data_IF_729961854444
#
_entry.id   IF_729961854444
#
_cell.length_a   1.000
_cell.length_b   1.000
_cell.length_c   1.000
_cell.angle_alpha   90.00
_cell.angle_beta   90.00
_cell.angle_gamma   90.00
#
_symmetry.space_group_name_H-M   'P 1'
#
loop_
_entity.id
_entity.type
_entity.pdbx_description
1 polymer ?
#
# COMPACT_ATOMS: atom_id res chain seq x y z
N UNK A 1 -9.74 -24.64 5.18
CA UNK A 1 -8.52 -23.66 4.23
C UNK A 1 -9.84 -22.62 3.99
N UNK A 2 -10.80 -22.55 3.94
CA UNK A 2 -11.76 -21.62 3.47
C UNK A 2 -11.69 -20.30 4.73
N UNK A 3 -11.75 -20.94 5.68
CA UNK A 3 -11.65 -20.18 7.25
C UNK A 3 -10.26 -19.65 6.76
N UNK A 4 -9.56 -19.83 6.72
CA UNK A 4 -7.96 -19.18 7.10
C UNK A 4 -7.98 -17.91 6.39
N UNK A 5 -8.46 -18.22 4.88
CA UNK A 5 -8.91 -17.27 4.05
C UNK A 5 -10.01 -16.00 4.46
N UNK A 6 -11.37 -16.21 5.33
CA UNK A 6 -11.64 -15.15 5.60
C UNK A 6 -11.40 -14.66 6.46
N UNK A 7 -10.36 -15.36 7.83
CA UNK A 7 -9.76 -14.71 8.77
C UNK A 7 -8.57 -13.85 8.18
N UNK A 8 -7.72 -14.14 7.25
CA UNK A 8 -7.09 -13.44 6.56
C UNK A 8 -7.25 -11.70 5.70
N UNK A 9 -8.44 -12.11 5.91
CA UNK A 9 -9.48 -10.93 4.84
C UNK A 9 -10.06 -9.79 5.98
N UNK A 10 -10.35 -10.35 7.16
CA UNK A 10 -11.01 -10.03 8.38
C UNK A 10 -10.04 -9.38 8.62
N UNK A 11 -8.56 -9.89 9.41
CA UNK A 11 -7.65 -9.08 9.51
C UNK A 11 -6.95 -8.01 8.65
N UNK A 12 -7.16 -8.07 8.00
CA UNK A 12 -6.58 -6.94 7.00
C UNK A 12 -8.14 -5.40 7.09
N UNK A 13 -8.91 -5.81 6.65
CA UNK A 13 -9.98 -5.13 7.23
C UNK A 13 -10.44 -4.53 8.47
N UNK A 14 -10.26 -5.48 9.31
CA UNK A 14 -10.58 -4.70 10.70
C UNK A 14 -9.45 -4.32 11.35
N UNK A 15 -7.81 -4.41 11.49
CA UNK A 15 -6.71 -4.16 11.57
C UNK A 15 -5.98 -3.12 10.37
N UNK A 16 -6.44 -2.71 9.38
CA UNK A 16 -6.03 -1.55 8.27
C UNK A 16 -6.37 0.02 8.94
N UNK A 17 -7.51 -0.06 9.39
CA UNK A 17 -7.67 1.25 10.25
C UNK A 17 -7.00 1.60 11.81
N UNK A 18 -6.33 0.57 12.46
CA UNK A 18 -5.85 0.23 13.62
C UNK A 18 -4.33 0.81 12.98
N UNK A 19 -3.59 0.01 12.26
CA UNK A 19 -2.13 0.52 11.84
C UNK A 19 -2.38 2.22 11.23
N UNK A 20 -3.65 2.47 10.52
CA UNK A 20 -3.40 4.05 10.58
C UNK A 20 -3.49 4.92 11.98
N UNK A 21 -4.39 4.48 12.68
CA UNK A 21 -4.82 5.26 14.07
C UNK A 21 -3.24 5.32 14.96
N UNK A 22 -2.49 4.02 14.66
CA UNK A 22 -1.12 4.08 15.64
C UNK A 22 -0.14 4.99 14.54
N UNK A 23 -0.02 4.70 13.75
CA UNK A 23 0.73 5.90 12.30
C UNK A 23 0.59 7.08 13.06
N UNK A 24 -0.84 7.86 13.24
CA UNK A 24 -1.06 8.93 13.39
C UNK A 24 -1.08 9.72 14.75
N UNK A 25 -0.95 8.76 15.53
CA UNK A 25 -0.65 8.46 17.45
C UNK A 25 0.79 9.07 17.50
N UNK A 26 1.56 8.10 16.86
CA UNK A 26 3.19 7.72 16.84
C UNK A 26 3.67 8.93 15.76
N UNK A 27 2.88 9.61 14.96
CA UNK A 27 3.39 11.38 14.54
C UNK A 27 3.19 12.24 15.58
N UNK A 28 2.10 12.41 16.07
CA UNK A 28 1.63 13.32 17.21
C UNK A 28 3.06 13.20 18.28
N UNK A 29 3.04 12.41 18.67
CA UNK A 29 3.92 11.66 19.79
C UNK A 29 5.91 12.33 19.42
N UNK A 30 6.13 12.18 18.03
CA UNK A 30 7.36 12.70 17.45
C UNK A 30 7.07 14.39 17.71
N UNK A 31 6.30 14.51 17.03
CA UNK A 31 5.79 16.09 16.96
C UNK A 31 5.72 16.78 18.59
N UNK A 32 5.94 15.90 19.51
CA UNK A 32 5.50 16.52 21.32
C UNK A 32 4.22 16.90 21.61
N UNK A 33 3.25 16.55 20.51
CA UNK A 33 1.33 16.90 20.78
C UNK A 33 0.84 15.66 21.06
N UNK A 34 -0.28 16.22 22.10
CA UNK A 34 -1.26 15.23 22.35
C UNK A 34 -2.38 14.40 21.23
N UNK A 35 -1.76 13.69 20.29
CA UNK A 35 -2.25 13.21 18.88
C UNK A 35 -4.22 12.72 19.63
N UNK A 36 -5.00 12.13 18.25
CA UNK A 36 -6.12 11.28 18.58
C UNK A 36 -6.09 10.42 19.47
N UNK A 37 -6.64 9.25 19.54
CA UNK A 37 -7.18 8.13 20.41
C UNK A 37 -6.91 7.40 18.68
N UNK A 38 -5.76 6.10 18.92
CA UNK A 38 -5.81 4.91 18.09
C UNK A 38 -7.23 4.79 17.81
N UNK A 39 -7.95 4.40 17.98
CA UNK A 39 -9.17 3.49 17.89
C UNK A 39 -10.30 4.87 16.69
N UNK A 40 -9.34 6.48 16.78
CA UNK A 40 -10.28 7.31 16.21
C UNK A 40 -10.69 6.97 14.61
N UNK A 41 -10.12 6.38 13.74
CA UNK A 41 -10.47 6.02 12.15
C UNK A 41 -11.47 4.95 12.43
N UNK A 42 -11.93 3.85 13.19
CA UNK A 42 -12.73 3.72 13.29
C UNK A 42 -14.29 4.50 13.79
N UNK A 43 -14.52 5.24 15.00
CA UNK A 43 -15.06 6.29 15.04
C UNK A 43 -15.40 7.21 13.85
N UNK A 44 -14.46 7.40 13.12
CA UNK A 44 -14.66 8.30 11.71
C UNK A 44 -15.59 7.55 10.86
N UNK A 45 -15.28 6.52 10.55
CA UNK A 45 -15.84 5.44 9.69
C UNK A 45 -17.23 5.13 9.91
N UNK A 46 -17.69 4.62 10.96
CA UNK A 46 -19.02 4.83 11.83
C UNK A 46 -19.79 5.85 11.56
N UNK A 47 -19.08 7.41 12.00
CA UNK A 47 -19.60 8.39 11.53
C UNK A 47 -20.30 8.78 9.92
N UNK A 48 -19.02 7.92 9.04
CA UNK A 48 -18.94 8.53 7.69
C UNK A 48 -19.99 7.79 6.91
N UNK A 49 -20.82 5.97 7.88
CA UNK A 49 -21.39 5.28 7.53
C UNK A 49 -22.89 5.21 7.58
N UNK A 50 -23.34 6.41 8.54
CA UNK A 50 -24.57 6.92 9.19
C UNK A 50 -24.75 8.02 8.13
N UNK A 51 -23.70 9.03 8.12
CA UNK A 51 -24.37 10.21 7.12
C UNK A 51 -24.74 9.91 5.65
N UNK A 52 -25.85 11.14 5.07
CA UNK A 52 -26.45 11.08 4.09
C UNK A 52 -25.24 11.07 3.04
N UNK A 53 -25.54 10.41 1.58
CA UNK A 53 -24.95 10.69 0.61
C UNK A 53 -25.36 12.18 -0.28
N UNK A 54 -24.57 12.80 -0.48
CA UNK A 54 -24.45 14.22 -1.55
C UNK A 54 -23.72 13.86 -2.43
N UNK A 55 -24.05 14.33 -3.97
CA UNK A 55 -22.91 13.96 -4.78
C UNK A 55 -23.51 15.44 -5.58
N UNK A 56 -22.44 15.89 -6.14
CA UNK A 56 -22.99 17.05 -7.33
C UNK A 56 -23.70 16.70 -8.17
N UNK A 57 -24.52 17.21 -9.12
CA UNK A 57 -25.44 17.04 -9.88
C UNK A 57 -24.90 16.73 -11.49
N UNK A 58 -23.73 16.87 -11.55
CA UNK A 58 -23.09 17.14 -12.69
C UNK A 58 -22.38 15.53 -12.96
N UNK A 59 -22.14 14.33 -11.66
CA UNK A 59 -21.51 13.27 -11.63
C UNK A 59 -21.83 12.16 -12.28
N UNK A 60 -20.89 11.54 -12.85
CA UNK A 60 -21.46 10.20 -13.40
C UNK A 60 -21.71 8.92 -12.89
N UNK A 61 -22.09 7.81 -13.66
CA UNK A 61 -22.56 6.56 -12.91
C UNK A 61 -20.92 6.12 -12.32
N UNK A 62 -19.82 6.27 -12.69
CA UNK A 62 -18.64 5.83 -12.51
C UNK A 62 -18.35 6.83 -11.49
N UNK A 63 -18.97 7.65 -10.88
CA UNK A 63 -18.86 8.53 -9.74
C UNK A 63 -19.11 7.23 -8.20
N UNK A 64 -20.51 7.48 -8.35
CA UNK A 64 -21.31 6.00 -7.54
C UNK A 64 -20.04 4.87 -7.61
N UNK A 65 -19.48 3.97 -8.88
CA UNK A 65 -19.17 2.54 -8.30
C UNK A 65 -17.84 2.84 -8.18
N UNK A 66 -16.81 3.75 -8.33
CA UNK A 66 -16.12 3.68 -8.27
C UNK A 66 -15.41 3.26 -6.72
N UNK A 67 -15.63 4.11 -5.45
CA UNK A 67 -15.72 3.51 -4.29
C UNK A 67 -15.67 2.09 -4.37
N UNK A 68 -17.01 1.53 -4.54
CA UNK A 68 -16.85 -0.46 -4.18
C UNK A 68 -16.14 -0.96 -4.96
N UNK A 69 -16.01 -0.63 -6.37
CA UNK A 69 -14.68 -1.12 -7.42
C UNK A 69 -13.39 -1.04 -6.78
N UNK A 70 -12.95 -0.12 -5.93
CA UNK A 70 -11.72 0.10 -5.67
C UNK A 70 -11.41 -0.45 -4.38
N UNK A 71 -12.63 -0.15 -3.37
CA UNK A 71 -12.53 -1.15 -2.07
C UNK A 71 -12.25 -2.88 -2.50
N UNK A 72 -13.38 -3.39 -3.79
CA UNK A 72 -13.30 -4.46 -3.79
C UNK A 72 -11.78 -4.95 -4.41
N UNK A 73 -11.23 -3.97 -4.92
CA UNK A 73 -9.88 -4.66 -5.31
C UNK A 73 -8.75 -4.76 -4.35
N UNK A 74 -9.08 -4.11 -3.24
CA UNK A 74 -8.22 -4.17 -1.70
C UNK A 74 -8.58 -5.30 -1.20
N UNK A 75 -10.09 -5.88 -1.15
CA UNK A 75 -10.69 -6.90 -0.34
C UNK A 75 -10.00 -8.28 -1.57
N UNK A 76 -9.81 -8.34 -2.70
CA UNK A 76 -9.47 -9.09 -3.62
C UNK A 76 -8.12 -9.32 -3.22
N UNK A 77 -6.96 -8.38 -3.05
CA UNK A 77 -5.51 -8.23 -2.91
C UNK A 77 -5.48 -8.90 -1.67
N UNK A 78 -6.30 -8.60 -0.55
CA UNK A 78 -6.18 -9.01 0.72
C UNK A 78 -6.43 -10.53 0.58
N UNK A 79 -6.86 -11.42 -0.28
CA UNK A 79 -7.11 -12.96 -0.01
C UNK A 79 -5.91 -13.49 -0.99
N UNK A 80 -5.47 -12.29 -1.69
CA UNK A 80 -4.15 -13.10 -2.76
C UNK A 80 -2.93 -13.10 -2.64
N UNK A 81 -2.99 -11.98 -1.67
CA UNK A 81 -1.41 -11.88 -1.19
C UNK A 81 -0.91 -12.55 0.33
N UNK A 82 0.33 -13.04 -0.05
CA UNK A 82 0.76 -13.66 1.47
C UNK A 82 0.99 -12.46 3.18
N UNK A 83 -0.34 -11.97 3.15
CA UNK A 83 -0.26 -11.40 4.73
C UNK A 83 -0.28 -11.74 5.60
N UNK A 84 -0.86 -13.05 5.85
CA UNK A 84 -0.88 -13.72 7.50
C UNK A 84 -0.31 -15.36 7.26
N UNK A 85 -0.76 -15.52 6.38
CA UNK A 85 0.00 -17.60 5.79
C UNK A 85 0.67 -17.31 5.11
N UNK A 86 1.93 -18.54 5.16
CA UNK A 86 3.02 -18.19 4.01
C UNK A 86 3.02 -19.39 3.45
N UNK A 87 1.78 -20.25 3.28
CA UNK A 87 1.00 -20.90 2.45
C UNK A 87 0.21 -20.55 1.69
N UNK A 88 0.51 -21.89 0.08
CA UNK A 88 -0.97 -20.96 -0.15
C UNK A 88 -2.98 -21.25 -0.07
N UNK A 89 -2.92 -20.22 0.15
CA UNK A 89 -4.68 -20.17 0.51
C UNK A 89 -5.69 -20.41 -0.79
N UNK A 90 -6.82 -20.95 -0.66
CA UNK A 90 -8.23 -21.63 -2.11
C UNK A 90 -7.75 -20.35 -3.28
N UNK A 91 -7.61 -19.12 -3.07
CA UNK A 91 -7.55 -18.06 -3.72
C UNK A 91 -5.93 -17.49 -4.15
N UNK A 92 -5.24 -18.29 -3.61
CA UNK A 92 -3.71 -17.94 -4.22
C UNK A 92 -3.24 -18.07 -5.52
N UNK A 93 -3.80 -19.34 -6.52
CA UNK A 93 -3.53 -19.32 -7.75
C UNK A 93 -4.08 -18.67 -8.46
N UNK A 94 -4.82 -17.80 -7.71
CA UNK A 94 -5.21 -16.95 -9.07
C UNK A 94 -4.90 -15.28 -9.59
N UNK A 95 -3.98 -15.33 -8.81
CA UNK A 95 -3.24 -13.83 -9.30
C UNK A 95 -2.04 -13.91 -8.42
N UNK A 96 -1.31 -13.31 -9.13
CA UNK A 96 0.82 -13.47 -9.11
C UNK A 96 0.77 -12.09 -8.99
N UNK A 97 2.43 -11.69 -8.90
CA UNK A 97 2.62 -10.32 -8.54
C UNK A 97 1.66 -9.16 -9.75
N UNK A 98 2.16 -9.77 -10.86
CA UNK A 98 1.50 -9.25 -12.18
C UNK A 98 0.28 -8.59 -12.07
N UNK A 99 -0.73 -9.77 -11.97
CA UNK A 99 -2.17 -9.29 -11.50
C UNK A 99 -2.48 -8.68 -10.38
N UNK A 100 -1.42 -8.81 -9.24
CA UNK A 100 -1.22 -7.99 -7.91
C UNK A 100 -1.20 -6.58 -8.46
N UNK A 101 -0.35 -6.17 -9.08
CA UNK A 101 0.09 -4.97 -9.68
C UNK A 101 -1.13 -4.56 -10.85
N UNK A 102 -1.58 -4.85 -11.12
CA UNK A 102 -2.78 -4.58 -12.17
C UNK A 102 -4.00 -4.15 -11.42
N UNK A 103 -4.57 -5.13 -10.46
CA UNK A 103 -5.26 -4.89 -9.41
C UNK A 103 -5.34 -3.22 -8.47
N UNK A 104 -3.80 -2.81 -8.12
CA UNK A 104 -3.71 -1.93 -7.38
C UNK A 104 -3.54 -0.50 -9.13
N UNK A 105 -3.30 -0.66 -9.71
CA UNK A 105 -3.51 0.43 -10.86
C UNK A 105 -5.00 0.55 -11.28
N UNK A 106 -5.94 -0.09 -11.16
CA UNK A 106 -7.30 -0.27 -11.52
C UNK A 106 -7.74 -0.07 -10.14
N UNK A 107 -7.49 -0.29 -9.44
CA UNK A 107 -8.50 1.14 -8.00
C UNK A 107 -7.52 2.72 -8.64
N UNK A 108 -6.46 2.84 -8.48
CA UNK A 108 -6.26 3.71 -8.55
C UNK A 108 -6.99 4.67 -9.53
N UNK A 109 -6.64 4.13 -11.30
CA UNK A 109 -7.85 4.68 -12.00
C UNK A 109 -9.07 4.86 -12.24
N UNK A 110 -9.99 4.14 -11.57
CA UNK A 110 -10.78 4.29 -11.57
C UNK A 110 -11.39 5.69 -10.27
N UNK A 111 -10.58 5.67 -9.11
CA UNK A 111 -10.69 6.53 -8.68
C UNK A 111 -10.41 7.98 -9.10
N UNK A 112 -9.43 8.26 -10.13
CA UNK A 112 -8.63 9.04 -10.90
C UNK A 112 -9.66 9.39 -11.51
N UNK A 113 -10.55 8.57 -12.71
CA UNK A 113 -11.61 8.44 -13.58
C UNK A 113 -12.94 9.22 -13.21
N UNK A 114 -13.56 8.47 -11.54
CA UNK A 114 -14.62 9.18 -10.88
C UNK A 114 -14.39 10.79 -10.76
N UNK A 115 -13.44 10.97 -10.07
CA UNK A 115 -13.37 12.47 -9.92
C UNK A 115 -13.05 13.71 -11.00
N UNK A 116 -12.93 13.27 -12.04
CA UNK A 116 -12.59 13.89 -13.24
C UNK A 116 -13.64 14.91 -14.06
N UNK A 117 -15.10 14.52 -13.63
CA UNK A 117 -16.11 15.08 -14.17
C UNK A 117 -17.06 15.42 -12.59
N UNK A 118 -16.52 15.95 -11.39
CA UNK A 118 -17.58 16.56 -10.83
C UNK A 118 -17.76 17.79 -10.74
N UNK A 119 -17.20 18.34 -12.01
CA UNK A 119 -17.13 20.13 -11.85
C UNK A 119 -16.28 20.95 -10.38
N UNK A 120 -15.56 19.88 -10.14
CA UNK A 120 -14.44 20.55 -9.18
C UNK A 120 -13.41 21.31 -9.59
N UNK A 121 -12.37 22.39 -9.88
CA UNK A 121 -11.25 22.59 -10.27
C UNK A 121 -10.39 21.93 -9.26
N UNK A 122 -10.42 21.77 -7.76
CA UNK A 122 -9.45 21.10 -6.81
C UNK A 122 -9.58 19.36 -7.27
N UNK A 123 -10.69 19.06 -7.28
CA UNK A 123 -10.99 17.52 -7.70
C UNK A 123 -10.04 16.93 -8.90
N UNK A 124 -9.75 18.08 -10.18
CA UNK A 124 -9.55 18.30 -11.76
C UNK A 124 -7.98 18.32 -10.99
N UNK A 125 -7.52 19.28 -10.82
CA UNK A 125 -6.06 19.36 -10.70
C UNK A 125 -5.52 18.04 -9.44
N UNK A 126 -6.09 17.64 -8.47
CA UNK A 126 -6.01 16.73 -7.90
C UNK A 126 -5.49 15.33 -8.84
N UNK A 127 -6.32 15.02 -9.81
CA UNK A 127 -6.10 13.60 -10.39
C UNK A 127 -5.53 14.12 -11.77
N UNK A 128 -5.03 14.79 -12.22
CA UNK A 128 -4.10 15.37 -13.31
C UNK A 128 -2.59 15.19 -12.67
N UNK A 129 -2.50 15.67 -11.21
CA UNK A 129 -1.23 15.14 -10.41
C UNK A 129 -0.99 13.61 -10.43
N UNK A 130 -1.91 13.13 -10.30
CA UNK A 130 -2.35 11.83 -9.65
C UNK A 130 -2.02 10.87 -10.89
N UNK A 131 -2.18 11.23 -12.22
CA UNK A 131 -1.89 10.42 -13.28
C UNK A 131 -0.19 10.73 -13.75
N UNK A 132 -0.23 12.09 -13.63
CA UNK A 132 1.26 12.29 -13.31
C UNK A 132 1.97 12.00 -12.74
N UNK A 133 2.06 11.26 -11.49
CA UNK A 133 2.67 10.53 -10.71
C UNK A 133 2.57 9.23 -10.93
N UNK A 134 1.58 8.81 -11.56
CA UNK A 134 0.96 6.92 -11.56
C UNK A 134 2.13 7.11 -12.82
N UNK A 135 2.32 7.48 -13.99
CA UNK A 135 3.11 7.55 -14.93
C UNK A 135 4.36 6.72 -14.88
N UNK A 136 5.14 7.02 -13.32
CA UNK A 136 6.51 6.22 -12.90
C UNK A 136 6.16 5.43 -12.01
N UNK A 137 5.28 5.61 -10.98
CA UNK A 137 5.00 4.68 -9.86
C UNK A 137 4.04 3.48 -10.17
N UNK A 138 3.34 3.64 -11.35
CA UNK A 138 3.14 2.30 -11.53
C UNK A 138 3.83 1.16 -12.19
N UNK A 139 4.60 2.23 -13.14
CA UNK A 139 5.83 0.94 -13.82
C UNK A 139 7.02 0.61 -12.49
N UNK A 140 6.87 1.50 -11.97
CA UNK A 140 7.75 0.90 -10.50
C UNK A 140 7.87 -0.18 -10.06
N UNK A 141 6.32 -0.41 -9.76
CA UNK A 141 6.13 -1.70 -8.91
C UNK A 141 5.86 -2.45 -10.03
N UNK A 142 5.55 -2.40 -11.08
CA UNK A 142 5.94 -3.92 -12.18
C UNK A 142 7.22 -4.11 -11.94
N UNK A 143 8.10 -2.90 -12.16
CA UNK A 143 9.37 -3.63 -12.20
C UNK A 143 10.16 -4.36 -11.29
N UNK A 144 9.87 -3.73 -9.79
CA UNK A 144 10.17 -4.42 -8.52
C UNK A 144 10.03 -5.66 -8.66
N UNK A 145 8.41 -5.91 -8.21
CA UNK A 145 7.90 -7.34 -9.11
C UNK A 145 8.24 -8.36 -9.89
N UNK A 146 8.87 -7.88 -10.77
CA UNK A 146 9.26 -8.55 -12.27
C UNK A 146 10.59 -9.23 -11.31
N UNK A 147 11.55 -7.56 -10.21
CA UNK A 147 12.87 -8.04 -10.09
C UNK A 147 13.06 -9.03 -8.64
N UNK A 148 11.92 -9.33 -8.42
CA UNK A 148 11.97 -10.37 -7.61
C UNK A 148 11.79 -11.80 -8.18
N UNK A 149 10.52 -11.99 -8.84
CA UNK A 149 10.37 -12.73 -9.47
C UNK A 149 11.32 -13.62 -10.43
N UNK A 150 12.71 -12.91 -10.51
CA UNK A 150 13.41 -13.07 -11.44
C UNK A 150 14.72 -13.94 -10.17
N UNK A 151 14.63 -13.40 -8.72
CA UNK A 151 15.45 -14.29 -7.97
C UNK A 151 15.18 -15.00 -7.56
N UNK A 152 13.38 -15.20 -7.55
CA UNK A 152 13.29 -16.79 -7.03
C UNK A 152 12.75 -17.75 -7.82
N UNK A 153 12.85 -17.03 -9.76
CA UNK A 153 12.02 -18.09 -10.70
C UNK A 153 10.63 -18.22 -10.88
N UNK A 154 10.19 -17.82 -9.98
CA UNK A 154 8.31 -17.74 -10.02
C UNK A 154 8.08 -16.53 -9.67
N UNK A 155 6.67 -16.67 -10.21
CA UNK A 155 6.34 -15.34 -10.31
C UNK A 155 4.85 -15.26 -9.19
N UNK A 156 5.08 -16.49 -8.58
CA UNK A 156 3.86 -16.49 -6.93
C UNK A 156 4.25 -15.87 -6.11
N UNK A 157 3.56 -15.29 -5.14
CA UNK A 157 3.65 -14.39 -4.47
C UNK A 157 4.20 -15.43 -2.47
N UNK A 158 3.33 -16.52 -2.98
CA UNK A 158 3.29 -17.41 -1.57
C UNK A 158 4.91 -18.19 -1.80
N UNK A 159 5.13 -18.94 -3.22
CA UNK A 159 6.50 -19.52 -3.32
C UNK A 159 7.44 -18.76 -3.16
N UNK A 160 7.25 -16.89 -3.46
CA UNK A 160 8.45 -16.16 -3.48
C UNK A 160 8.98 -15.82 -2.34
N UNK A 161 7.69 -16.25 -1.27
CA UNK A 161 7.78 -15.93 0.18
C UNK A 161 8.68 -16.88 0.66
N UNK A 162 8.37 -18.34 0.65
CA UNK A 162 9.06 -19.36 1.26
C UNK A 162 10.62 -19.86 0.75
N UNK A 163 11.40 -19.42 -0.34
CA UNK A 163 12.14 -19.32 -1.08
C UNK A 163 12.97 -18.37 -0.38
N UNK A 164 12.60 -17.03 -0.20
CA UNK A 164 13.37 -16.23 0.46
C UNK A 164 13.31 -16.06 2.06
N UNK A 165 12.43 -17.16 2.83
CA UNK A 165 12.94 -17.34 3.76
C UNK A 165 13.71 -18.52 4.23
N UNK A 166 13.76 -19.22 3.59
CA UNK A 166 14.78 -20.43 3.44
C UNK A 166 16.08 -19.76 2.93
N UNK A 167 16.37 -18.93 1.75
CA UNK A 167 18.14 -18.92 1.77
C UNK A 167 17.83 -17.63 2.25
N UNK A 168 18.75 -17.29 3.17
CA UNK A 168 18.91 -16.02 3.33
C UNK A 168 20.17 -14.64 2.63
N UNK A 169 20.80 -15.76 1.86
CA UNK A 169 21.91 -15.21 1.31
C UNK A 169 21.37 -14.30 0.37
N UNK A 170 20.10 -14.94 -0.81
CA UNK A 170 19.24 -13.59 -1.65
C UNK A 170 18.63 -12.51 -0.99
N UNK A 171 18.63 -12.65 0.63
CA UNK A 171 18.03 -11.51 1.15
C UNK A 171 18.96 -10.16 0.90
N UNK A 172 20.44 -10.84 0.93
CA UNK A 172 21.49 -10.03 1.51
C UNK A 172 21.98 -9.66 -0.17
N UNK A 173 21.36 -9.94 -0.92
CA UNK A 173 22.24 -10.28 -2.35
C UNK A 173 21.66 -8.09 -2.92
N UNK A 174 23.11 -7.56 -3.67
CA UNK A 174 23.02 -6.66 -4.20
C UNK A 174 21.43 -6.13 -4.67
N UNK A 175 20.89 -7.18 -5.48
CA UNK A 175 20.13 -7.48 -6.48
C UNK A 175 18.84 -7.19 -5.53
N UNK A 176 18.69 -7.79 -4.47
CA UNK A 176 17.43 -7.97 -3.32
C UNK A 176 17.60 -6.70 -2.74
N UNK A 177 18.59 -5.89 -2.45
CA UNK A 177 18.51 -4.78 -1.60
C UNK A 177 18.59 -3.32 -2.25
N UNK A 178 18.45 -3.53 -3.60
CA UNK A 178 17.90 -1.93 -4.72
C UNK A 178 16.53 -2.42 -4.59
N UNK A 179 15.75 -3.72 -4.81
CA UNK A 179 14.60 -3.87 -5.21
C UNK A 179 13.79 -2.98 -3.61
N UNK A 180 14.54 -3.98 -2.29
CA UNK A 180 13.98 -2.96 -0.64
C UNK A 180 13.99 -1.56 -1.03
N UNK A 181 15.11 -1.09 -1.32
CA UNK A 181 15.27 0.45 -1.64
C UNK A 181 14.11 0.87 -2.08
N UNK A 182 14.11 0.38 -3.66
CA UNK A 182 12.93 0.97 -4.70
C UNK A 182 11.36 0.87 -4.20
N UNK A 183 11.21 -0.70 -3.57
CA UNK A 183 9.99 -0.71 -3.37
C UNK A 183 9.58 0.16 -2.12
N UNK A 184 10.66 0.84 -1.10
CA UNK A 184 10.82 1.53 0.02
C UNK A 184 10.37 2.98 -0.31
N UNK A 185 11.23 3.30 -1.46
CA UNK A 185 10.76 4.65 -1.93
C UNK A 185 9.28 4.69 -2.50
N UNK A 186 8.80 3.50 -3.52
CA UNK A 186 7.90 3.38 -3.99
C UNK A 186 6.30 3.19 -2.57
N UNK A 187 6.49 2.86 -1.43
CA UNK A 187 5.97 2.47 -0.23
C UNK A 187 5.72 4.11 0.22
N UNK A 188 6.57 4.99 0.39
CA UNK A 188 6.20 6.25 0.85
C UNK A 188 5.60 7.19 0.00
N UNK A 189 5.70 7.14 -1.00
CA UNK A 189 4.82 7.13 -1.89
C UNK A 189 3.62 6.85 -2.30
N UNK A 190 3.29 5.56 -2.34
CA UNK A 190 1.59 5.28 -2.18
C UNK A 190 0.62 5.35 -0.81
N UNK A 191 1.40 5.55 0.25
CA UNK A 191 1.19 6.08 1.57
C UNK A 191 1.37 7.22 1.57
N UNK A 192 1.34 8.16 0.87
CA UNK A 192 1.05 9.43 1.04
C UNK A 192 2.19 10.13 1.95
N UNK A 193 3.15 8.90 2.61
CA UNK A 193 4.00 9.79 3.68
C UNK A 193 5.59 10.67 3.28
N UNK A 194 5.45 10.85 1.91
CA UNK A 194 6.53 11.93 1.24
C UNK A 194 6.14 13.77 2.14
N UNK A 195 6.84 13.85 3.18
CA UNK A 195 6.43 15.21 3.46
C UNK A 195 6.35 16.14 2.32
N UNK A 196 4.82 16.50 1.50
CA UNK A 196 4.66 17.24 0.15
C UNK A 196 3.79 18.32 0.87
N UNK A 197 3.27 18.45 2.21
CA UNK A 197 2.14 19.28 2.08
C UNK A 197 2.61 20.96 3.10
N UNK A 198 2.58 22.08 2.45
CA UNK A 198 2.78 23.30 2.59
C UNK A 198 1.90 23.58 3.72
N UNK A 199 1.94 24.33 5.22
CA UNK A 199 0.48 24.52 6.00
C UNK A 199 -0.14 25.98 5.86
N UNK A 200 -0.02 26.54 4.18
CA UNK A 200 -0.53 27.54 4.13
C UNK A 200 -1.60 27.60 3.30
N UNK A 201 -1.24 26.85 2.43
CA UNK A 201 -2.50 26.91 1.34
C UNK A 201 -3.21 25.38 1.28
N UNK A 202 -3.95 24.59 1.47
CA UNK A 202 -3.59 23.37 1.53
C UNK A 202 -4.46 23.11 0.32
N UNK A 203 -5.68 23.85 -0.39
CA UNK A 203 -6.17 23.63 -1.73
C UNK A 203 -5.01 23.43 -2.56
N UNK A 204 -3.56 23.92 -2.86
CA UNK A 204 -2.67 23.51 -3.91
C UNK A 204 -1.85 22.35 -3.61
N UNK A 205 -2.05 22.19 -2.41
CA UNK A 205 -1.16 21.03 -1.73
C UNK A 205 -1.49 19.07 -2.32
N UNK A 206 -2.72 19.54 -1.88
CA UNK A 206 -3.52 18.25 -2.17
C UNK A 206 -3.47 17.36 -2.91
N UNK A 207 -2.93 15.61 -2.74
CA UNK A 207 -2.77 14.89 -3.77
C UNK A 207 -4.29 14.20 -3.67
N UNK A 208 -3.67 13.20 -2.64
CA UNK A 208 -5.05 11.62 -2.12
C UNK A 208 -6.28 12.59 -1.36
N UNK A 209 -6.20 13.78 -0.82
CA UNK A 209 -7.35 14.11 -0.38
C UNK A 209 -8.16 14.91 -1.59
N UNK A 210 -7.70 15.03 -2.25
CA UNK A 210 -8.30 15.81 -3.48
C UNK A 210 -9.06 15.28 -4.44
N UNK A 211 -9.07 13.65 -4.30
CA UNK A 211 -9.56 12.89 -5.55
C UNK A 211 -10.91 12.32 -4.21
N UNK A 212 -10.75 12.48 -2.95
CA UNK A 212 -11.86 12.48 -1.21
C UNK A 212 -12.71 13.55 -1.43
N UNK A 213 -12.81 14.52 -1.96
CA UNK A 213 -13.42 16.22 -1.40
C UNK A 213 -14.60 16.26 -1.77
N UNK A 214 -15.02 15.62 -2.97
CA UNK A 214 -16.61 15.79 -3.23
C UNK A 214 -17.60 14.26 -2.69
N UNK A 215 -16.80 13.52 -2.34
CA UNK A 215 -17.26 12.10 -1.97
C UNK A 215 -18.04 12.58 -0.41
N UNK A 216 -19.10 11.90 -0.66
CA UNK A 216 -20.06 12.03 1.03
C UNK A 216 -20.37 10.73 1.88
N UNK A 217 -21.05 10.73 3.15
CA UNK A 217 -22.00 9.53 2.95
C UNK A 217 -20.71 7.80 3.65
N UNK A 218 -21.50 7.38 2.71
CA UNK A 218 -20.80 5.78 2.62
C UNK A 218 -20.04 5.43 2.17
N UNK A 219 -19.91 6.99 0.96
CA UNK A 219 -18.69 6.32 -0.05
C UNK A 219 -17.67 6.92 -0.02
N UNK A 220 -17.78 7.95 0.41
CA UNK A 220 -16.59 8.90 1.42
C UNK A 220 -15.75 7.43 2.52
N UNK A 221 -16.86 6.85 3.43
CA UNK A 221 -16.54 5.64 3.97
C UNK A 221 -15.40 4.96 3.58
N UNK A 222 -16.24 4.24 2.56
CA UNK A 222 -15.46 2.72 1.88
C UNK A 222 -13.91 3.27 1.09
N UNK A 223 -14.04 4.30 0.64
CA UNK A 223 -12.68 5.25 -0.04
C UNK A 223 -11.94 5.53 0.85
N UNK A 224 -12.08 5.89 2.02
CA UNK A 224 -10.89 5.93 2.78
C UNK A 224 -10.87 4.96 3.67
N UNK A 225 -11.17 3.76 4.02
CA UNK A 225 -11.33 2.42 4.20
C UNK A 225 -10.52 1.82 3.29
N UNK A 226 -10.52 1.81 1.94
CA UNK A 226 -9.57 1.39 1.05
C UNK A 226 -8.01 1.80 0.90
N UNK A 227 -8.15 3.26 1.47
CA UNK A 227 -7.18 4.05 1.78
C UNK A 227 -6.28 3.26 3.00
N UNK A 228 -6.81 2.64 3.99
CA UNK A 228 -6.42 2.25 5.08
C UNK A 228 -5.78 0.69 4.44
N UNK A 229 -6.59 -0.21 3.97
CA UNK A 229 -6.65 -1.53 3.22
C UNK A 229 -5.31 -1.46 2.79
N UNK A 230 -4.93 -0.07 1.74
CA UNK A 230 -4.19 -0.19 0.31
C UNK A 230 -3.06 -0.05 1.37
N UNK A 231 -2.80 1.10 2.61
CA UNK A 231 -1.23 1.07 3.09
C UNK A 231 -0.84 -0.44 3.76
N UNK A 232 -2.10 -0.88 4.44
CA UNK A 232 -1.86 -1.81 5.17
C UNK A 232 -1.64 -2.99 4.35
N UNK A 233 -1.96 -3.09 3.04
CA UNK A 233 -0.99 -4.00 2.07
C UNK A 233 -0.01 -3.80 1.60
N UNK A 234 0.03 -2.64 1.49
CA UNK A 234 1.43 -2.62 0.65
C UNK A 234 2.88 -2.85 2.25
N UNK A 235 2.81 -2.71 3.58
CA UNK A 235 3.37 -2.35 4.12
C UNK A 235 3.31 -4.16 4.59
N UNK A 236 2.22 -5.02 4.11
CA UNK A 236 2.24 -6.40 4.73
C UNK A 236 3.43 -6.64 3.41
N UNK A 237 3.82 -6.11 2.18
CA UNK A 237 4.15 -6.68 1.00
C UNK A 237 5.57 -6.55 1.09
N UNK A 238 5.82 -5.52 1.55
CA UNK A 238 7.25 -5.10 2.39
C UNK A 238 7.94 -5.60 3.16
N UNK A 239 7.09 -5.93 4.30
CA UNK A 239 7.39 -6.78 5.11
C UNK A 239 7.64 -8.28 5.16
N UNK A 240 7.06 -8.73 4.74
CA UNK A 240 6.47 -10.74 3.88
C UNK A 240 7.14 -10.95 3.17
N UNK A 241 7.10 -9.99 2.34
CA UNK A 241 7.87 -10.49 1.24
C UNK A 241 9.75 -9.58 0.87
N UNK A 242 9.96 -8.85 1.29
CA UNK A 242 11.02 -8.16 0.85
C UNK A 242 11.91 -7.91 1.95
N UNK A 243 11.56 -7.79 3.42
CA UNK A 243 12.69 -7.20 4.49
C UNK A 243 12.43 -8.78 5.37
N UNK A 244 11.42 -8.90 6.01
CA UNK A 244 11.13 -9.90 7.05
C UNK A 244 10.45 -11.15 6.41
N UNK A 245 10.74 -11.95 5.87
CA UNK A 245 9.83 -13.00 5.24
C UNK A 245 9.47 -13.91 6.60
N UNK A 246 9.95 -14.16 7.39
CA UNK A 246 10.07 -14.70 8.66
C UNK A 246 8.09 -14.64 9.83
N UNK A 247 8.35 -15.64 10.66
CA UNK A 247 7.37 -15.24 11.28
C UNK A 247 5.44 -14.95 10.64
N UNK A 248 5.63 -15.69 9.48
CA UNK A 248 4.13 -15.47 9.11
C UNK A 248 3.50 -17.17 9.47
N UNK A 249 2.45 -17.54 9.39
CA UNK A 249 1.80 -18.77 9.98
C UNK A 249 2.22 -19.72 8.60
N UNK A 250 2.70 -20.54 9.18
CA UNK A 250 2.97 -21.66 8.53
C UNK A 250 2.27 -23.31 8.55
N UNK A 251 1.44 -23.28 9.13
CA UNK A 251 0.43 -24.38 9.66
C UNK A 251 -1.20 -24.04 9.89
N UNK A 252 -1.86 -25.01 10.07
CA UNK A 252 -3.48 -24.91 9.32
C UNK A 252 -4.24 -25.29 11.28
N UNK A 253 -2.98 -24.53 12.21
CA UNK A 253 -3.56 -24.52 13.45
C UNK A 253 -4.15 -22.83 13.80
N UNK A 254 -4.97 -22.98 14.80
CA UNK A 254 -5.16 -21.65 15.69
C UNK A 254 -4.43 -20.63 16.28
N UNK A 255 -2.99 -21.73 16.66
CA UNK A 255 -1.76 -21.29 17.64
C UNK A 255 -1.10 -20.32 16.73
N UNK A 256 -0.60 -20.88 15.40
CA UNK A 256 0.12 -20.59 14.39
C UNK A 256 -0.14 -19.37 13.78
N UNK A 257 -1.57 -18.96 13.39
CA UNK A 257 -2.41 -17.61 12.68
C UNK A 257 -2.49 -16.89 14.29
N UNK A 258 -2.74 -17.14 15.30
CA UNK A 258 -2.29 -16.17 16.21
C UNK A 258 -0.90 -15.55 16.33
N UNK A 259 -0.31 -16.65 16.28
CA UNK A 259 1.72 -15.72 16.33
C UNK A 259 1.66 -15.32 15.08
N UNK A 260 1.00 -15.64 14.43
CA UNK A 260 1.05 -14.86 12.56
C UNK A 260 0.26 -13.31 13.03
N UNK A 261 -0.65 -12.87 13.42
CA UNK A 261 -1.19 -11.85 13.41
C UNK A 261 0.02 -11.43 14.75
N UNK A 262 0.67 -11.69 15.39
CA UNK A 262 1.02 -11.15 16.76
C UNK A 262 2.52 -10.41 15.89
N UNK A 263 3.08 -11.13 15.05
CA UNK A 263 4.29 -11.50 14.22
C UNK A 263 4.25 -10.01 13.30
N UNK A 264 3.10 -10.02 12.44
CA UNK A 264 2.72 -8.92 11.85
C UNK A 264 2.69 -7.54 12.52
N UNK A 265 1.96 -7.76 13.66
CA UNK A 265 1.61 -6.55 14.36
C UNK A 265 3.06 -5.88 14.90
N UNK A 266 4.09 -6.79 15.21
CA UNK A 266 5.05 -5.82 15.74
C UNK A 266 6.10 -5.76 14.91
N UNK A 267 6.00 -6.32 13.13
CA UNK A 267 6.85 -6.02 12.02
C UNK A 267 6.43 -4.63 11.64
N UNK A 268 4.58 -4.49 11.72
CA UNK A 268 4.02 -3.19 11.11
C UNK A 268 4.49 -2.11 12.31
N UNK A 269 4.39 -2.22 13.63
CA UNK A 269 4.75 -1.04 14.78
C UNK A 269 6.21 -0.80 14.31
N UNK A 270 7.14 -1.71 14.65
CA UNK A 270 8.66 -1.54 13.18
C UNK A 270 8.72 -0.40 12.30
N UNK A 271 7.87 -1.03 11.40
CA UNK A 271 7.90 -0.25 10.04
C UNK A 271 7.29 0.95 10.04
N UNK A 272 6.57 1.07 11.04
CA UNK A 272 5.34 2.57 11.66
C UNK A 272 6.59 3.77 12.48
N UNK A 273 7.45 3.53 13.14
CA UNK A 273 8.57 3.85 13.74
C UNK A 273 9.75 4.29 12.61
N UNK A 274 9.76 3.71 11.89
CA UNK A 274 10.90 3.66 10.47
C UNK A 274 10.14 5.15 9.87
N UNK A 275 8.38 4.58 8.81
CA UNK A 275 8.20 5.67 8.42
C UNK A 275 8.13 6.80 8.84
N UNK A 276 7.47 7.03 10.52
CA UNK A 276 7.21 8.34 10.80
C UNK A 276 8.82 9.19 11.31
N UNK A 277 9.79 8.73 11.58
CA UNK A 277 10.90 8.69 11.55
C UNK A 277 11.75 9.53 10.15
N UNK A 278 11.51 8.83 9.18
CA UNK A 278 11.51 9.82 8.05
C UNK A 278 10.58 10.89 7.67
N UNK A 279 9.34 10.14 7.64
CA UNK A 279 8.30 11.75 7.58
C UNK A 279 8.91 12.73 8.40
N UNK A 280 9.04 12.86 9.21
CA UNK A 280 9.31 13.73 10.64
C UNK A 280 10.74 14.17 10.39
N UNK A 281 11.61 14.03 9.53
CA UNK A 281 12.86 14.00 9.43
C UNK A 281 13.44 14.84 8.43
N UNK A 282 12.57 14.91 7.36
CA UNK A 282 12.54 15.47 6.17
C UNK A 282 12.14 16.48 6.16
N UNK A 283 12.58 17.40 5.27
CA UNK A 283 12.14 18.78 5.40
C UNK A 283 11.11 18.88 3.98
N UNK A 284 9.44 19.36 3.96
CA UNK A 284 8.62 19.82 2.93
C UNK A 284 9.45 19.82 1.61
N UNK A 285 9.08 18.59 0.69
CA UNK A 285 9.61 18.55 -0.23
C UNK A 285 8.65 19.70 -1.22
N UNK A 286 9.32 20.14 -2.59
CA UNK A 286 8.23 20.59 -3.58
C UNK A 286 7.49 19.79 -4.51
N UNK A 287 6.12 19.75 -4.78
CA UNK A 287 5.62 18.84 -5.72
C UNK A 287 6.17 18.62 -6.75
N UNK A 288 7.07 19.31 -7.43
CA UNK A 288 7.87 18.70 -8.60
C UNK A 288 9.06 17.64 -8.70
N UNK A 289 9.41 17.57 -7.62
CA UNK A 289 10.21 16.69 -7.08
C UNK A 289 9.92 15.62 -6.52
N UNK A 290 8.36 15.27 -6.99
CA UNK A 290 8.24 13.75 -6.40
C UNK A 290 8.42 12.99 -7.46
N UNK A 291 8.29 13.25 -8.98
CA UNK A 291 8.40 13.00 -10.12
C UNK A 291 10.51 12.15 -10.09
N UNK A 292 10.85 13.72 -9.80
CA UNK A 292 12.65 13.11 -9.37
C UNK A 292 13.04 11.72 -8.66
N UNK A 293 12.16 12.16 -7.76
CA UNK A 293 11.82 10.93 -6.55
C UNK A 293 11.44 9.32 -6.61
N UNK A 294 10.14 9.36 -7.40
CA UNK A 294 9.96 8.39 -8.11
C UNK A 294 11.00 7.80 -9.40
N UNK A 295 11.10 8.89 -10.18
CA UNK A 295 12.69 8.29 -11.16
C UNK A 295 13.78 7.88 -10.95
N UNK A 296 14.06 8.07 -9.68
CA UNK A 296 15.32 7.27 -8.84
C UNK A 296 14.54 6.26 -8.13
N UNK A 297 13.38 6.10 -7.78
CA UNK A 297 12.76 4.73 -7.24
C UNK A 297 12.71 3.40 -8.29
N UNK A 298 12.44 4.42 -9.44
CA UNK A 298 12.33 3.60 -10.90
C UNK A 298 13.44 3.11 -11.66
N UNK A 299 14.51 3.80 -11.41
CA UNK A 299 16.44 3.59 -11.92
C UNK A 299 16.51 2.27 -11.05
N UNK A 300 16.04 2.85 -9.86
CA UNK A 300 16.94 1.74 -8.73
C UNK A 300 16.55 0.29 -9.22
N UNK A 301 15.17 0.33 -9.44
CA UNK A 301 14.51 -1.28 -10.11
C UNK A 301 14.96 -1.63 -10.85
N UNK A 302 15.27 -0.92 -12.35
CA UNK A 302 15.73 -1.00 -13.33
C UNK A 302 17.34 -1.73 -13.42
N UNK A 303 17.77 -1.05 -12.11
CA UNK A 303 19.58 -1.22 -11.74
C UNK A 303 19.60 -2.68 -11.28
N UNK A 304 18.31 -3.01 -10.18
CA UNK A 304 18.00 -4.37 -10.14
C UNK A 304 18.50 -4.98 -10.83
N UNK A 305 17.65 -4.85 -11.95
CA UNK A 305 17.45 -6.08 -13.30
C UNK A 305 18.61 -6.18 -13.62
N UNK A 306 19.46 -5.17 -13.73
CA UNK A 306 20.54 -4.71 -14.38
C UNK A 306 21.64 -6.00 -13.75
N UNK A 307 21.80 -5.89 -12.63
CA UNK A 307 22.51 -5.98 -11.25
C UNK A 307 22.55 -8.00 -11.38
N UNK A 308 21.04 -7.97 -11.25
CA UNK A 308 21.04 -9.64 -11.33
C UNK A 308 21.78 -9.99 -12.47
N UNK A 309 21.49 -9.48 -13.59
CA UNK A 309 22.55 -10.27 -14.90
C UNK A 309 23.76 -10.23 -14.90
N UNK A 310 24.33 -9.54 -14.21
CA UNK A 310 25.86 -8.64 -13.87
C UNK A 310 26.43 -9.41 -13.04
N UNK A 311 25.85 -9.68 -11.40
CA UNK A 311 26.54 -10.20 -10.62
C UNK A 311 26.20 -11.84 -10.40
N UNK A 312 25.01 -11.82 -11.47
CA UNK A 312 24.66 -13.65 -11.20
C UNK A 312 24.13 -13.96 -10.49
N UNK A 313 22.73 -13.50 -9.83
CA UNK A 313 22.11 -14.11 -8.54
C UNK A 313 22.64 -15.05 -8.09
N UNK A 314 23.57 -14.92 -6.87
CA UNK A 314 24.89 -15.63 -6.24
C UNK A 314 24.46 -16.98 -6.35
N UNK A 315 25.36 -17.21 -6.85
CA UNK A 315 25.95 -18.74 -7.87
C UNK A 315 25.09 -19.94 -7.80
N UNK A 316 24.68 -20.93 -9.12
CA UNK A 316 24.61 -22.16 -8.60
C UNK A 316 24.87 -22.98 -7.18
#
# INVERSE_FOLDING_TARGET
MLYFQVIQTLVVLVLSPLISGIMTKARAMVQSKRGPSIFQPYYDMWKFMRKEVVAPSSVSIIFHLAPAVAFSCYIILSMVLPILTGYPLPFAPIVDFLGGAFLFVMAGVISVIAVTRTGSFYTTIGASRAISFAALAEPTLIIVFFGVALITSTNNPFITTQVLSTKVNWILSPTHLLIIVSFFMLLLFETGKIPIEAEGLMELGMLDEAKLMEYSGIQYAMLKWGSYMKQFIFMSIFLNIFTFPWGVAMGYSAVSIGIGIVSLLVKMLFLIGVLVAVEETYAKLRLFKILDYLAISFSLALLSIISFFLFGGIAL
#
